data_IF_897729689249
#
_entry.id   IF_897729689249
#
_cell.length_a   1.000
_cell.length_b   1.000
_cell.length_c   1.000
_cell.angle_alpha   90.00
_cell.angle_beta   90.00
_cell.angle_gamma   90.00
#
_symmetry.space_group_name_H-M   'P 1'
#
loop_
_entity.id
_entity.type
_entity.pdbx_description
1 polymer ?
#
# COMPACT_ATOMS: atom_id res chain seq x y z
N UNK A 1 -9.48 3.38 40.87
CA UNK A 1 -10.12 3.72 39.59
C UNK A 1 -9.05 4.42 38.98
N UNK A 2 -8.54 5.20 39.51
CA UNK A 2 -7.77 6.27 38.69
C UNK A 2 -6.22 5.69 38.27
N UNK A 3 -5.85 4.47 38.77
CA UNK A 3 -4.80 3.65 38.28
C UNK A 3 -4.95 2.33 37.38
N UNK A 4 -6.36 1.97 36.98
CA UNK A 4 -6.80 1.59 35.79
C UNK A 4 -6.85 2.33 35.06
N UNK A 5 -7.32 3.54 34.82
CA UNK A 5 -7.75 4.78 33.81
C UNK A 5 -6.09 4.98 33.60
N UNK A 6 -4.87 5.23 34.40
CA UNK A 6 -4.11 5.36 33.78
C UNK A 6 -3.18 4.27 33.15
N UNK A 7 -3.74 3.30 33.38
CA UNK A 7 -3.03 1.89 32.92
C UNK A 7 -3.46 2.06 30.87
N UNK A 8 -5.08 2.15 31.32
CA UNK A 8 -5.64 1.96 30.04
C UNK A 8 -5.50 3.25 29.50
N UNK A 9 -4.80 4.48 29.68
CA UNK A 9 -4.14 4.99 28.62
C UNK A 9 -3.02 5.16 28.07
N UNK A 10 -2.28 4.43 28.81
CA UNK A 10 -0.68 4.09 28.50
C UNK A 10 -0.81 3.03 27.42
N UNK A 11 -1.90 1.98 27.87
CA UNK A 11 -2.01 1.11 26.50
C UNK A 11 -2.33 1.54 25.14
N UNK A 12 -3.46 2.50 25.29
CA UNK A 12 -4.03 3.44 24.33
C UNK A 12 -3.00 3.86 23.45
N UNK A 13 -1.95 4.76 24.01
CA UNK A 13 -0.94 5.17 23.64
C UNK A 13 0.33 4.43 22.97
N UNK A 14 0.17 3.54 23.88
CA UNK A 14 0.95 2.57 22.37
C UNK A 14 0.28 2.28 21.86
N UNK A 15 -0.52 1.87 21.47
CA UNK A 15 -1.52 1.35 20.97
C UNK A 15 -1.39 2.20 19.49
N UNK A 16 -1.74 3.70 19.83
CA UNK A 16 -1.38 4.89 18.88
C UNK A 16 -0.25 4.98 18.13
N UNK A 17 0.86 4.75 18.91
CA UNK A 17 2.18 4.89 18.38
C UNK A 17 2.36 3.74 17.16
N UNK A 18 1.85 2.62 17.65
CA UNK A 18 1.93 1.31 16.51
C UNK A 18 1.51 1.48 15.40
N UNK A 19 -0.11 2.32 15.41
CA UNK A 19 -0.97 2.35 14.72
C UNK A 19 -0.39 3.79 13.32
N UNK A 20 0.08 4.59 13.79
CA UNK A 20 1.12 5.29 13.12
C UNK A 20 2.29 4.92 12.32
N UNK A 21 2.40 4.11 13.26
CA UNK A 21 4.13 3.25 12.06
C UNK A 21 3.78 2.64 11.41
N UNK A 22 2.62 1.62 11.73
CA UNK A 22 2.30 0.82 10.58
C UNK A 22 1.82 1.45 9.41
N UNK A 23 0.56 2.76 9.54
CA UNK A 23 0.05 3.41 8.43
C UNK A 23 1.84 3.94 7.57
N UNK A 24 2.56 4.43 8.20
CA UNK A 24 3.57 5.31 7.43
C UNK A 24 4.33 3.74 6.78
N UNK A 25 4.69 2.35 7.09
CA UNK A 25 5.31 1.74 6.47
C UNK A 25 4.34 1.38 5.09
N UNK A 26 2.98 1.16 5.74
CA UNK A 26 2.12 0.70 4.63
C UNK A 26 2.31 1.86 3.44
N UNK A 27 2.48 3.30 3.88
CA UNK A 27 2.57 4.58 2.78
C UNK A 27 3.96 4.52 1.86
N UNK A 28 4.90 4.17 2.63
CA UNK A 28 6.12 3.46 2.05
C UNK A 28 6.23 2.77 0.97
N UNK A 29 6.00 1.58 1.77
CA UNK A 29 5.51 0.16 0.42
C UNK A 29 4.40 0.79 -0.64
N UNK A 30 3.55 1.37 -0.06
CA UNK A 30 2.61 1.99 -1.58
C UNK A 30 3.36 3.04 -2.59
N UNK A 31 3.96 3.59 -1.97
CA UNK A 31 5.08 4.63 -2.73
C UNK A 31 6.10 3.95 -3.97
N UNK A 32 6.70 3.04 -2.91
CA UNK A 32 7.67 1.66 -3.99
C UNK A 32 6.40 1.28 -5.12
N UNK A 33 5.16 0.50 -4.52
CA UNK A 33 4.62 0.20 -5.46
C UNK A 33 4.32 1.13 -6.85
N UNK A 34 3.98 2.02 -6.37
CA UNK A 34 3.41 3.32 -7.41
C UNK A 34 4.47 3.79 -8.15
N UNK A 35 5.80 3.42 -7.59
CA UNK A 35 6.94 3.99 -8.61
C UNK A 35 7.59 2.80 -9.42
N UNK A 36 7.25 1.49 -9.19
CA UNK A 36 8.04 0.38 -9.63
C UNK A 36 6.73 -0.18 -10.72
N UNK A 37 5.57 0.17 -10.64
CA UNK A 37 4.37 -0.20 -11.33
C UNK A 37 4.62 0.19 -13.00
N UNK A 38 4.67 1.45 -13.20
CA UNK A 38 4.89 2.17 -14.04
C UNK A 38 6.35 2.00 -15.00
N UNK A 39 7.37 1.18 -14.19
CA UNK A 39 8.86 1.25 -15.09
C UNK A 39 8.57 -0.46 -15.63
N UNK A 40 7.61 -1.43 -14.59
CA UNK A 40 7.31 -2.26 -15.16
C UNK A 40 6.54 -2.63 -16.09
N UNK A 41 5.53 -1.69 -16.31
CA UNK A 41 4.35 -1.70 -17.48
C UNK A 41 5.36 -0.87 -19.02
N UNK A 42 6.30 -0.25 -18.51
CA UNK A 42 7.07 0.17 -19.82
C UNK A 42 8.17 -1.21 -20.31
N UNK A 43 8.26 -1.72 -19.34
CA UNK A 43 9.35 -3.13 -20.08
C UNK A 43 8.30 -4.26 -20.61
N UNK A 44 7.09 -4.02 -20.16
CA UNK A 44 6.08 -5.15 -20.98
C UNK A 44 5.98 -4.58 -22.26
N UNK A 45 5.82 -3.50 -22.43
CA UNK A 45 5.61 -2.72 -23.84
C UNK A 45 6.78 -3.14 -24.51
N UNK A 46 8.13 -3.55 -23.72
CA UNK A 46 9.40 -3.00 -24.76
C UNK A 46 9.49 -4.76 -25.65
N UNK A 47 8.72 -5.75 -24.27
CA UNK A 47 8.76 -6.95 -24.82
C UNK A 47 7.77 -7.22 -25.83
N UNK A 48 6.91 -6.85 -25.58
CA UNK A 48 5.99 -6.97 -26.87
C UNK A 48 6.54 -6.66 -27.89
N UNK A 49 7.01 -5.00 -28.23
CA UNK A 49 7.64 -4.90 -29.34
C UNK A 49 8.67 -5.51 -30.01
N UNK A 50 9.39 -6.77 -28.68
CA UNK A 50 10.60 -7.57 -29.15
C UNK A 50 9.80 -8.75 -29.92
N UNK A 51 8.60 -8.79 -29.97
CA UNK A 51 7.33 -10.20 -30.39
C UNK A 51 7.59 -11.06 -29.37
N UNK A 52 8.07 -11.14 -28.07
CA UNK A 52 7.66 -11.58 -26.62
C UNK A 52 6.46 -11.17 -25.74
N UNK A 53 5.01 -12.20 -26.05
CA UNK A 53 3.54 -12.12 -25.46
C UNK A 53 4.15 -11.70 -24.14
N UNK A 54 3.29 -10.95 -23.78
CA UNK A 54 3.19 -10.29 -22.23
C UNK A 54 1.57 -10.91 -22.07
N UNK A 55 0.97 -11.76 -20.84
CA UNK A 55 -0.26 -11.90 -20.63
C UNK A 55 -0.97 -11.11 -20.61
N UNK A 56 -2.23 -10.58 -20.96
CA UNK A 56 -3.17 -9.64 -21.15
C UNK A 56 -4.03 -9.11 -19.43
N UNK A 57 -4.02 -10.34 -18.63
CA UNK A 57 -4.06 -10.66 -17.50
C UNK A 57 -3.43 -9.91 -16.59
N UNK A 58 -1.44 -9.62 -16.69
CA UNK A 58 -1.05 -9.21 -16.14
C UNK A 58 -0.75 -7.67 -16.74
N UNK A 59 -0.73 -7.18 -17.62
CA UNK A 59 -1.25 -5.53 -17.96
C UNK A 59 -2.24 -4.83 -17.17
N UNK A 60 -3.54 -5.65 -17.13
CA UNK A 60 -4.57 -5.43 -16.45
C UNK A 60 -3.96 -5.06 -15.16
N UNK A 61 -3.51 -5.71 -14.19
CA UNK A 61 -2.91 -5.70 -12.61
C UNK A 61 -2.06 -4.73 -12.90
N UNK A 62 -1.41 -4.02 -14.21
CA UNK A 62 -0.15 -3.05 -13.66
C UNK A 62 -1.11 -1.82 -14.24
N UNK A 63 -2.19 -1.78 -14.78
CA UNK A 63 -2.89 -0.44 -15.22
C UNK A 63 -4.15 -0.32 -14.01
N UNK A 64 -4.58 -1.29 -13.00
CA UNK A 64 -5.65 -1.19 -11.98
C UNK A 64 -5.00 0.08 -11.28
N UNK A 65 -5.42 1.02 -11.07
CA UNK A 65 -5.15 2.19 -9.72
C UNK A 65 -5.72 1.84 -8.60
N UNK A 66 -4.77 1.16 -7.95
CA UNK A 66 -5.63 0.73 -6.33
C UNK A 66 -5.32 2.21 -5.83
N UNK A 67 -5.74 3.33 -6.14
CA UNK A 67 -6.62 4.15 -5.26
C UNK A 67 -7.83 3.74 -4.84
N UNK A 68 -7.83 2.68 -4.37
CA UNK A 68 -8.80 1.91 -3.20
C UNK A 68 -9.27 3.25 -2.18
N UNK A 69 -10.58 3.80 -2.13
CA UNK A 69 -10.69 5.03 -1.65
C UNK A 69 -10.62 4.14 0.13
N UNK A 70 -10.00 5.18 1.43
CA UNK A 70 -9.91 4.31 2.94
C UNK A 70 -11.74 4.72 2.73
N UNK A 71 -12.54 4.07 2.40
CA UNK A 71 -13.67 4.22 3.41
C UNK A 71 -13.87 4.22 5.26
N UNK A 72 -13.62 5.05 5.08
CA UNK A 72 -13.87 5.58 6.55
C UNK A 72 -15.07 5.24 6.65
N UNK A 73 -15.92 4.08 7.31
CA UNK A 73 -16.91 3.66 7.49
C UNK A 73 -16.92 4.58 9.53
N UNK A 74 -17.55 5.09 9.78
CA UNK A 74 -17.84 5.88 10.93
C UNK A 74 -17.72 4.83 12.02
#
# INVERSE_FOLDING_TARGET
MREKLQVMRSSNAKLMETNLSLLLEIRETDTEINTTRPQLLMLCKQLEKRGIPVPQHFLELLTEDQQRPIEHSA
#
